data_IF_610242245764
#
_entry.id   IF_610242245764
#
_cell.length_a   1.000
_cell.length_b   1.000
_cell.length_c   1.000
_cell.angle_alpha   90.00
_cell.angle_beta   90.00
_cell.angle_gamma   90.00
#
_symmetry.space_group_name_H-M   'P 1'
#
loop_
_entity.id
_entity.type
_entity.pdbx_description
1 polymer ?
#
# COMPACT_ATOMS: atom_id res chain seq x y z
N UNK A 1 -37.24 12.35 -4.00
CA UNK A 1 -37.31 10.91 -4.02
C UNK A 1 -36.26 11.03 -4.83
N UNK A 2 -36.23 10.91 -6.50
CA UNK A 2 -35.46 10.80 -7.66
C UNK A 2 -34.11 11.46 -7.36
N UNK A 3 -33.31 12.56 -7.03
CA UNK A 3 -32.48 12.90 -6.64
C UNK A 3 -31.66 12.85 -5.21
N UNK A 4 -32.67 12.13 -4.58
CA UNK A 4 -31.76 11.05 -3.27
C UNK A 4 -30.97 9.48 -4.20
N UNK A 5 -31.73 9.10 -4.75
CA UNK A 5 -31.07 7.90 -5.34
C UNK A 5 -30.18 8.45 -6.37
N UNK A 6 -30.36 9.25 -7.42
CA UNK A 6 -29.20 9.47 -7.82
C UNK A 6 -28.02 10.01 -6.93
N UNK A 7 -27.70 11.01 -6.29
CA UNK A 7 -27.00 11.20 -5.10
C UNK A 7 -26.49 9.76 -4.78
N UNK A 8 -26.96 9.23 -3.92
CA UNK A 8 -26.50 7.77 -3.35
C UNK A 8 -25.65 6.91 -4.10
N UNK A 9 -26.57 6.53 -5.49
CA UNK A 9 -25.71 6.11 -6.84
C UNK A 9 -24.18 6.08 -7.44
N UNK A 10 -24.48 8.21 -7.39
CA UNK A 10 -22.95 8.53 -7.34
C UNK A 10 -21.85 7.88 -6.69
N UNK A 11 -22.03 8.63 -5.09
CA UNK A 11 -21.20 8.36 -3.78
C UNK A 11 -20.35 6.59 -3.85
N UNK A 12 -22.17 5.81 -4.33
CA UNK A 12 -21.56 4.49 -4.20
C UNK A 12 -20.23 3.99 -5.20
N UNK A 13 -20.47 4.29 -6.74
CA UNK A 13 -19.04 4.52 -7.29
C UNK A 13 -18.12 5.05 -7.33
N UNK A 14 -18.38 6.17 -6.30
CA UNK A 14 -17.50 7.15 -6.21
C UNK A 14 -16.19 6.24 -5.27
N UNK A 15 -16.96 5.48 -4.09
CA UNK A 15 -16.54 4.78 -2.87
C UNK A 15 -15.83 3.34 -3.70
N UNK A 16 -16.69 2.68 -4.56
CA UNK A 16 -16.08 1.19 -5.69
C UNK A 16 -14.88 2.17 -6.33
N UNK A 17 -14.31 3.15 -7.08
CA UNK A 17 -13.35 3.42 -7.43
C UNK A 17 -12.37 3.87 -6.30
N UNK A 18 -12.37 4.43 -5.58
CA UNK A 18 -11.21 4.53 -4.55
C UNK A 18 -10.54 3.43 -3.69
N UNK A 19 -11.83 2.55 -3.69
CA UNK A 19 -11.32 0.81 -3.67
C UNK A 19 -10.42 0.09 -4.60
N UNK A 20 -10.84 0.11 -5.57
CA UNK A 20 -9.87 -0.32 -6.73
C UNK A 20 -8.60 0.26 -6.79
N UNK A 21 -8.63 1.66 -6.44
CA UNK A 21 -6.94 2.38 -6.61
C UNK A 21 -6.74 1.98 -5.47
N UNK A 22 -7.07 1.65 -4.05
CA UNK A 22 -6.66 1.78 -2.76
C UNK A 22 -5.77 0.03 -3.43
N UNK A 23 -6.60 -0.63 -3.84
CA UNK A 23 -5.96 -2.12 -4.20
C UNK A 23 -5.13 -2.25 -4.89
N UNK A 24 -4.90 -1.11 -6.66
CA UNK A 24 -3.71 -1.23 -7.30
C UNK A 24 -2.56 -0.71 -6.44
N UNK A 25 -2.52 0.79 -5.46
CA UNK A 25 -1.45 0.80 -4.98
C UNK A 25 -1.03 0.12 -4.00
N UNK A 26 -1.84 -0.84 -3.40
CA UNK A 26 -1.43 -2.07 -2.66
C UNK A 26 -0.69 -2.95 -2.55
N UNK A 27 -0.90 -3.46 -4.22
CA UNK A 27 -0.42 -4.54 -4.99
C UNK A 27 1.12 -3.80 -5.48
N UNK A 28 0.87 -2.76 -6.10
CA UNK A 28 2.20 -2.36 -6.51
C UNK A 28 3.30 -1.97 -4.84
N UNK A 29 2.90 -1.54 -3.82
CA UNK A 29 3.24 -1.10 -2.61
C UNK A 29 3.84 -2.83 -2.38
N UNK A 30 3.11 -4.13 -2.34
CA UNK A 30 3.93 -5.46 -1.71
C UNK A 30 4.82 -5.49 -3.09
N UNK A 31 4.45 -5.41 -4.34
CA UNK A 31 5.85 -5.81 -5.36
C UNK A 31 7.27 -5.21 -5.02
N UNK A 32 6.99 -3.56 -4.56
CA UNK A 32 8.47 -3.23 -4.44
C UNK A 32 8.91 -3.62 -3.13
N UNK A 33 7.76 -4.21 -1.95
CA UNK A 33 8.66 -4.86 -1.14
C UNK A 33 9.33 -5.76 -1.34
N UNK A 34 9.02 -6.89 -2.32
CA UNK A 34 9.72 -8.04 -2.51
C UNK A 34 11.36 -7.82 -3.44
N UNK A 35 10.96 -6.27 -4.45
CA UNK A 35 12.23 -6.64 -5.61
C UNK A 35 13.01 -6.27 -4.23
N UNK A 36 12.79 -5.02 -3.37
CA UNK A 36 13.45 -4.76 -1.89
C UNK A 36 14.57 -5.35 -1.48
N UNK A 37 13.99 -6.41 -0.96
CA UNK A 37 14.25 -7.87 -0.75
C UNK A 37 15.39 -8.07 -1.32
N UNK A 38 14.68 -8.54 -2.38
CA UNK A 38 15.50 -9.02 -3.40
C UNK A 38 16.82 -8.60 -3.59
N UNK A 39 16.89 -7.15 -3.83
CA UNK A 39 17.97 -6.56 -4.26
C UNK A 39 18.87 -6.27 -2.96
N UNK A 40 18.42 -6.49 -1.76
CA UNK A 40 19.41 -6.43 -0.48
C UNK A 40 19.78 -7.83 -0.64
N UNK A 41 19.09 -8.58 -0.81
CA UNK A 41 19.42 -10.34 -0.57
C UNK A 41 20.79 -10.56 -1.23
N UNK A 42 20.45 -9.64 -2.66
CA UNK A 42 21.61 -9.95 -3.70
C UNK A 42 22.76 -9.23 -2.97
N UNK A 43 22.68 -8.52 -3.04
CA UNK A 43 23.83 -7.42 -2.17
C UNK A 43 24.94 -8.14 -1.13
N UNK A 44 24.19 -8.96 0.12
CA UNK A 44 24.66 -9.47 1.06
C UNK A 44 25.25 -10.67 0.26
N UNK A 45 24.71 -11.40 -0.44
CA UNK A 45 25.36 -12.65 -1.11
C UNK A 45 26.78 -12.20 -1.96
N UNK A 46 26.94 -11.06 -2.90
CA UNK A 46 28.14 -10.24 -3.27
C UNK A 46 29.26 -9.92 -2.43
N UNK A 47 28.72 -9.60 -1.60
CA UNK A 47 30.13 -8.94 -0.27
C UNK A 47 30.57 -10.00 0.30
N UNK A 48 31.87 -10.48 -0.47
CA UNK A 48 32.80 -10.98 -0.36
C UNK A 48 33.70 -10.15 0.86
N UNK A 49 33.54 -10.81 1.84
CA UNK A 49 34.74 -9.55 3.28
C UNK A 49 33.51 -9.32 4.47
N UNK A 50 34.84 -8.37 4.84
CA UNK A 50 33.80 -7.93 6.12
C UNK A 50 32.93 -6.69 6.26
N UNK A 51 31.64 -7.27 5.94
CA UNK A 51 30.38 -6.09 5.97
C UNK A 51 30.12 -4.89 6.27
N UNK A 52 31.49 -4.72 7.45
CA UNK A 52 31.21 -3.53 8.19
C UNK A 52 32.63 -2.45 7.72
N UNK A 53 33.26 -2.70 6.59
CA UNK A 53 34.62 -2.17 6.20
C UNK A 53 33.84 -1.64 4.99
N UNK A 54 32.70 -1.80 3.95
CA UNK A 54 32.54 -1.19 3.01
C UNK A 54 31.23 -0.07 3.14
N UNK A 55 31.64 0.57 3.68
CA UNK A 55 30.82 2.55 3.77
C UNK A 55 29.36 2.42 2.68
N UNK A 56 29.88 1.63 1.37
CA UNK A 56 28.39 1.69 0.56
C UNK A 56 27.49 0.76 0.43
N UNK A 57 28.37 -0.15 0.82
CA UNK A 57 27.09 -1.13 1.69
C UNK A 57 26.07 -1.05 2.49
N UNK A 58 26.42 -0.23 3.59
CA UNK A 58 25.73 0.95 4.49
C UNK A 58 24.92 1.30 4.21
N UNK A 59 25.43 2.00 3.42
CA UNK A 59 24.28 3.34 2.88
C UNK A 59 23.27 2.67 1.94
N UNK A 60 23.52 1.39 0.96
CA UNK A 60 22.87 0.82 0.80
C UNK A 60 21.79 0.13 1.20
N UNK A 61 21.93 -0.55 3.02
CA UNK A 61 21.66 -1.13 3.91
C UNK A 61 20.31 -0.08 4.76
N UNK A 62 20.92 1.09 4.96
CA UNK A 62 20.42 2.19 5.59
C UNK A 62 19.15 2.52 4.32
N UNK A 63 19.25 2.72 3.13
CA UNK A 63 18.22 3.19 2.00
C UNK A 63 17.45 2.29 1.54
N UNK A 64 17.70 1.23 1.61
CA UNK A 64 16.11 -0.26 1.70
C UNK A 64 15.49 -0.17 2.75
N UNK A 65 15.94 -0.19 4.06
CA UNK A 65 15.55 -0.23 5.17
C UNK A 65 14.72 0.79 5.79
N UNK A 66 15.20 2.34 4.94
CA UNK A 66 14.10 3.33 4.91
C UNK A 66 12.99 3.00 3.97
N UNK A 67 13.23 2.55 3.02
CA UNK A 67 11.89 2.23 1.79
C UNK A 67 11.43 1.01 2.21
N UNK A 68 11.58 0.40 2.70
CA UNK A 68 11.15 -0.76 3.37
C UNK A 68 9.81 -0.47 4.25
N UNK A 69 10.48 0.63 5.35
CA UNK A 69 9.31 1.46 6.52
C UNK A 69 8.80 2.30 5.67
N UNK A 70 8.98 2.89 4.86
CA UNK A 70 8.14 4.03 3.75
C UNK A 70 6.58 3.13 3.64
N UNK A 71 7.06 1.46 2.73
CA UNK A 71 5.92 0.74 2.02
C UNK A 71 5.69 0.00 3.13
N UNK A 72 6.12 -0.43 4.13
CA UNK A 72 5.11 -0.46 5.30
C UNK A 72 4.30 0.46 6.31
N UNK A 73 4.49 1.43 5.96
CA UNK A 73 3.84 2.30 6.91
C UNK A 73 2.21 2.80 5.24
N UNK A 74 2.84 2.65 4.48
CA UNK A 74 1.79 2.78 3.28
C UNK A 74 0.63 1.91 3.32
N UNK A 75 0.79 0.40 3.56
CA UNK A 75 0.24 -0.87 3.60
C UNK A 75 -0.48 -0.58 4.80
N UNK A 76 -0.09 -0.43 5.77
CA UNK A 76 -0.65 0.13 7.25
C UNK A 76 -1.86 1.22 7.07
N UNK A 77 -1.20 2.34 6.38
CA UNK A 77 -2.36 2.94 5.76
C UNK A 77 -3.69 2.82 5.62
N UNK A 78 -3.01 2.04 3.85
CA UNK A 78 -4.10 1.03 3.49
C UNK A 78 -5.56 0.30 4.14
N UNK A 79 -4.74 -0.25 4.79
CA UNK A 79 -5.64 -1.16 5.60
C UNK A 79 -6.83 -0.61 6.23
N UNK A 80 -6.36 0.83 7.29
CA UNK A 80 -6.85 1.63 7.94
C UNK A 80 -8.25 2.27 6.97
N UNK A 81 -7.63 2.78 5.42
CA UNK A 81 -8.76 3.35 4.73
C UNK A 81 -9.61 2.38 3.92
N UNK A 82 -9.31 1.18 4.02
CA UNK A 82 -10.05 -0.03 3.47
C UNK A 82 -11.41 -0.17 4.60
N UNK A 83 -11.20 -0.10 5.76
CA UNK A 83 -12.03 -0.12 7.13
C UNK A 83 -12.48 1.30 6.66
N UNK A 84 -12.65 2.13 6.34
CA UNK A 84 -12.90 2.89 6.17
C UNK A 84 -13.89 3.24 5.17
N UNK A 85 -13.59 2.57 4.07
CA UNK A 85 -14.47 2.52 2.38
C UNK A 85 -15.52 1.22 2.96
N UNK A 86 -15.05 0.59 3.76
CA UNK A 86 -15.93 -0.92 4.03
C UNK A 86 -17.11 -0.43 5.15
N UNK A 87 -17.04 0.46 6.15
CA UNK A 87 -17.46 1.01 6.65
C UNK A 87 -18.60 1.78 6.16
N UNK A 88 -18.34 3.08 5.13
CA UNK A 88 -18.88 4.04 4.33
C UNK A 88 -19.99 3.04 3.44
N UNK A 89 -19.65 1.65 2.92
CA UNK A 89 -20.56 1.02 2.05
C UNK A 89 -21.44 0.26 2.65
N UNK A 90 -21.52 0.38 3.78
CA UNK A 90 -22.37 -0.44 4.83
C UNK A 90 -23.76 0.61 4.92
N UNK A 91 -23.03 1.48 5.45
CA UNK A 91 -24.51 2.84 5.16
C UNK A 91 -25.13 2.95 3.94
N UNK A 92 -24.64 2.36 3.27
CA UNK A 92 -25.29 2.39 1.66
C UNK A 92 -25.81 1.34 1.49
N UNK A 93 -26.13 0.35 2.57
CA UNK A 93 -26.54 -0.96 1.70
C UNK A 93 -28.20 -0.68 2.18
N UNK A 94 -28.89 -0.39 3.86
CA UNK A 94 -30.00 -0.18 3.55
C UNK A 94 -30.85 0.59 3.05
N UNK A 95 -29.88 1.59 2.72
CA UNK A 95 -30.89 3.10 2.12
C UNK A 95 -31.42 2.55 0.90
N UNK A 96 -30.90 1.44 0.07
CA UNK A 96 -31.06 1.26 -1.26
C UNK A 96 -33.09 0.86 -1.41
N UNK A 97 -33.88 0.86 -0.58
CA UNK A 97 -35.38 0.38 -0.66
C UNK A 97 -36.00 1.42 -0.36
#
# INVERSE_FOLDING_TARGET
AQLLTRTVNLERKELEQQRQALLEEVNANKKDAEVLEEQLLARLSETEGNLLDDDSLIEVLAKTKKMTEEVQEKLRSAVIMEQKINEARREYLPTAT
#
